data_IF_339486127405
#
_entry.id   IF_339486127405
#
_cell.length_a   1.000
_cell.length_b   1.000
_cell.length_c   1.000
_cell.angle_alpha   90.00
_cell.angle_beta   90.00
_cell.angle_gamma   90.00
#
_symmetry.space_group_name_H-M   'P 1'
#
loop_
_entity.id
_entity.type
_entity.pdbx_description
1 polymer ?
#
# COMPACT_ATOMS: atom_id res chain seq x y z
N UNK A 1 0.91 3.80 14.14
CA UNK A 1 1.86 4.31 13.02
C UNK A 1 3.21 4.75 12.72
N UNK A 2 3.87 6.20 13.94
CA UNK A 2 4.68 5.94 13.84
C UNK A 2 5.77 4.87 14.78
N UNK A 3 6.58 4.11 14.40
CA UNK A 3 7.00 3.09 14.89
C UNK A 3 7.10 1.46 14.33
N UNK A 4 6.06 1.89 13.49
CA UNK A 4 5.40 0.56 13.03
C UNK A 4 5.52 -0.28 11.46
N UNK A 5 5.10 -0.97 11.47
CA UNK A 5 5.31 -1.34 9.45
C UNK A 5 4.01 -0.44 9.41
N UNK A 6 3.18 0.21 9.50
CA UNK A 6 2.40 1.33 8.87
C UNK A 6 2.62 2.70 8.95
N UNK A 7 4.07 2.61 9.05
CA UNK A 7 4.71 4.10 8.93
C UNK A 7 5.21 4.49 7.46
N UNK A 8 4.76 4.57 6.39
CA UNK A 8 5.05 5.02 5.31
C UNK A 8 5.18 6.53 5.00
N UNK A 9 5.38 7.45 6.25
CA UNK A 9 5.95 8.61 6.01
C UNK A 9 7.17 9.07 5.01
N UNK A 10 8.07 8.11 5.51
CA UNK A 10 9.28 7.76 4.68
C UNK A 10 9.14 6.65 3.78
N UNK A 11 9.21 6.86 2.55
CA UNK A 11 8.95 5.53 1.16
C UNK A 11 10.09 4.29 2.06
N UNK A 12 9.82 3.37 1.76
CA UNK A 12 10.75 1.86 1.95
C UNK A 12 9.40 0.65 1.21
N UNK A 13 10.20 -0.14 1.05
CA UNK A 13 9.82 -1.88 0.34
C UNK A 13 8.76 -1.96 0.97
N UNK A 14 7.39 -2.07 0.29
CA UNK A 14 6.06 -2.40 0.68
C UNK A 14 6.35 -4.16 1.31
N UNK A 15 7.30 -4.98 0.99
CA UNK A 15 7.34 -6.10 1.06
C UNK A 15 8.30 -6.52 2.40
N UNK A 16 9.13 -5.80 2.94
CA UNK A 16 10.26 -5.91 3.86
C UNK A 16 9.43 -5.79 5.09
N UNK A 17 8.43 -5.33 5.43
CA UNK A 17 7.59 -5.31 6.81
C UNK A 17 6.42 -6.06 6.75
N UNK A 18 6.17 -6.70 5.64
CA UNK A 18 4.74 -8.10 5.53
C UNK A 18 4.71 -8.54 7.04
N UNK A 19 3.32 -8.68 7.24
CA UNK A 19 2.89 -9.29 8.61
C UNK A 19 3.78 -9.78 9.92
N UNK A 20 5.03 -8.10 10.24
CA UNK A 20 5.30 -7.78 11.09
C UNK A 20 4.73 -7.19 12.30
N UNK A 21 3.22 -6.62 12.16
CA UNK A 21 2.16 -6.47 12.97
C UNK A 21 1.47 -7.65 13.47
N UNK A 22 0.51 -7.45 13.82
CA UNK A 22 -0.79 -8.02 14.46
C UNK A 22 -1.76 -8.00 13.90
N UNK A 23 -2.13 -6.78 13.16
CA UNK A 23 -2.79 -6.49 12.31
C UNK A 23 -2.75 -6.36 11.04
N UNK A 24 -1.42 -6.94 10.42
CA UNK A 24 -1.31 -7.89 8.99
C UNK A 24 -1.04 -9.13 9.15
N UNK A 25 -1.44 -9.77 9.99
CA UNK A 25 -1.39 -10.82 10.60
C UNK A 25 -2.51 -11.25 10.45
N UNK A 26 -3.66 -10.81 11.18
CA UNK A 26 -5.20 -10.83 10.82
C UNK A 26 -5.14 -10.79 9.22
N UNK A 27 -4.93 -10.09 8.27
CA UNK A 27 -5.57 -9.83 7.10
C UNK A 27 -4.66 -10.38 5.77
N UNK A 28 -3.73 -11.18 6.23
CA UNK A 28 -2.55 -11.51 5.91
C UNK A 28 -1.84 -10.53 4.70
N UNK A 29 -1.16 -9.15 5.22
CA UNK A 29 -0.79 -8.43 4.46
C UNK A 29 -1.69 -7.18 4.60
N UNK A 30 -1.46 -6.07 4.07
CA UNK A 30 -2.47 -4.50 4.32
C UNK A 30 -3.53 -4.79 3.62
N UNK A 31 -4.61 -4.61 4.29
CA UNK A 31 -5.80 -4.42 4.05
C UNK A 31 -6.20 -3.22 4.66
N UNK A 32 -5.87 -2.12 5.03
CA UNK A 32 -5.85 -0.94 6.23
C UNK A 32 -6.42 1.09 5.51
N UNK A 33 -6.95 1.33 6.26
CA UNK A 33 -7.60 2.46 5.70
C UNK A 33 -6.56 3.86 6.02
N UNK A 34 -5.67 4.46 5.65
CA UNK A 34 -4.44 5.39 6.04
C UNK A 34 -5.80 7.02 6.01
N UNK A 35 -5.70 7.12 6.87
CA UNK A 35 -6.32 9.03 7.27
C UNK A 35 -4.86 9.74 6.06
N UNK A 36 -5.26 10.22 5.29
CA UNK A 36 -5.01 11.20 4.82
C UNK A 36 -4.45 12.79 5.18
N UNK A 37 -3.23 13.18 5.41
CA UNK A 37 -2.65 14.29 5.53
C UNK A 37 -2.74 15.76 4.42
N UNK A 38 -3.38 14.95 2.92
CA UNK A 38 -4.10 16.04 2.30
C UNK A 38 -5.17 16.66 2.96
N UNK A 39 -5.65 16.19 3.39
CA UNK A 39 -7.37 16.65 4.07
C UNK A 39 -7.96 17.00 2.91
N UNK A 40 -8.29 16.04 1.33
CA UNK A 40 -9.21 17.00 0.55
C UNK A 40 -8.34 17.96 -0.04
N UNK A 41 -6.74 18.79 -0.23
CA UNK A 41 -6.32 19.62 -1.03
C UNK A 41 -5.88 18.50 -1.88
N UNK A 42 -6.10 18.79 -2.99
CA UNK A 42 -5.95 18.08 -4.72
C UNK A 42 -4.77 18.65 -4.93
N UNK A 43 -3.69 19.91 -4.75
CA UNK A 43 -2.70 20.30 -4.88
C UNK A 43 -1.69 19.23 -4.21
N UNK A 44 -1.77 18.61 -3.01
CA UNK A 44 -0.98 17.79 -2.42
C UNK A 44 -0.91 16.36 -2.68
N UNK A 45 0.05 15.63 -3.10
CA UNK A 45 -0.19 14.44 -2.97
C UNK A 45 -0.11 13.56 -1.96
N UNK A 46 -1.32 12.65 -2.50
CA UNK A 46 -1.76 11.69 -0.92
C UNK A 46 -1.15 10.46 -0.43
N UNK A 47 -0.43 10.07 -1.93
CA UNK A 47 0.60 8.91 -1.34
C UNK A 47 1.42 8.69 -2.82
N UNK A 48 2.31 8.19 -3.00
CA UNK A 48 3.46 7.52 -3.93
C UNK A 48 3.57 6.18 -3.84
N UNK A 49 3.55 5.33 -4.71
CA UNK A 49 3.92 4.09 -4.73
C UNK A 49 5.16 3.82 -6.58
N UNK A 50 5.75 3.35 -5.88
CA UNK A 50 6.75 3.02 -7.28
C UNK A 50 6.62 1.83 -8.03
N UNK A 51 7.10 1.41 -9.25
CA UNK A 51 7.73 -0.20 -9.74
C UNK A 51 8.88 -0.26 -8.45
N UNK A 52 8.78 -1.57 -8.51
CA UNK A 52 10.36 -2.13 -7.70
C UNK A 52 11.60 -2.08 -8.58
N UNK A 53 11.68 -2.04 -10.25
CA UNK A 53 12.74 -1.49 -10.58
C UNK A 53 12.41 0.56 -10.80
N UNK A 54 11.81 1.43 -9.84
CA UNK A 54 11.55 2.66 -9.56
C UNK A 54 11.61 3.82 -11.07
N UNK A 55 11.11 2.52 -12.09
CA UNK A 55 10.94 3.65 -13.62
C UNK A 55 10.07 3.91 -13.87
N UNK A 56 8.59 3.74 -12.82
CA UNK A 56 7.37 3.86 -13.08
C UNK A 56 7.08 4.78 -11.61
N UNK A 57 6.22 5.93 -11.47
CA UNK A 57 5.77 6.28 -10.39
C UNK A 57 4.47 7.02 -10.32
N UNK A 58 3.34 6.07 -9.61
CA UNK A 58 1.81 6.45 -9.30
C UNK A 58 1.99 7.30 -8.40
N UNK A 59 1.39 8.62 -8.59
CA UNK A 59 0.83 9.80 -7.73
C UNK A 59 -0.80 9.58 -7.24
N UNK A 60 -1.12 9.71 -5.96
CA UNK A 60 -2.45 9.77 -5.92
C UNK A 60 -2.84 11.48 -4.96
N UNK A 61 -3.98 11.99 -6.36
CA UNK A 61 -4.39 12.91 -5.59
C UNK A 61 -5.92 12.61 -5.24
N UNK A 62 -6.30 13.43 -4.38
CA UNK A 62 -7.52 12.35 -3.99
C UNK A 62 -8.30 13.81 -2.89
N UNK A 63 -9.63 14.22 -2.54
CA UNK A 63 -10.59 15.19 -1.96
C UNK A 63 -11.12 13.87 -0.58
N UNK A 64 -10.62 12.54 -0.84
CA UNK A 64 -11.23 11.52 0.22
C UNK A 64 -10.31 11.68 1.19
N UNK A 65 -10.80 11.79 2.65
CA UNK A 65 -10.51 11.94 3.96
C UNK A 65 -9.09 10.74 4.17
N UNK A 66 -9.41 9.61 4.08
CA UNK A 66 -8.84 8.17 3.04
C UNK A 66 -8.36 7.70 2.44
N UNK A 67 -7.21 6.23 2.56
CA UNK A 67 -7.01 5.64 1.53
C UNK A 67 -6.75 4.31 1.49
N UNK A 68 -7.59 3.35 1.01
CA UNK A 68 -7.41 1.70 1.59
C UNK A 68 -5.92 1.31 1.05
N UNK A 69 -5.28 0.62 1.67
CA UNK A 69 -4.27 0.62 1.17
C UNK A 69 -4.41 -1.77 1.14
N UNK A 70 -4.92 -2.06 0.14
CA UNK A 70 -4.67 -3.44 0.06
C UNK A 70 -3.85 -4.04 -0.74
N UNK A 71 -3.07 -4.94 0.00
CA UNK A 71 -2.24 -5.86 -0.70
C UNK A 71 -2.40 -7.06 -2.10
N UNK A 72 -3.45 -7.24 -2.10
CA UNK A 72 -3.79 -8.70 -2.95
C UNK A 72 -3.61 -9.99 -1.92
N UNK A 73 -4.12 -9.48 -0.49
CA UNK A 73 -4.07 -10.71 0.27
C UNK A 73 -4.77 -12.29 0.01
N UNK A 74 -5.36 -11.79 -0.90
CA UNK A 74 -6.51 -13.37 -1.44
C UNK A 74 -5.99 -13.60 -3.13
N UNK A 75 -5.47 -13.47 -3.61
CA UNK A 75 -4.95 -13.84 -4.76
C UNK A 75 -4.51 -14.48 -5.07
N UNK A 76 -3.94 -15.54 -3.97
CA UNK A 76 -3.35 -16.52 -4.54
C UNK A 76 -4.46 -17.99 -5.91
N UNK A 77 -3.98 -18.35 -6.68
CA UNK A 77 -4.46 -19.38 -7.54
C UNK A 77 -4.82 -18.83 -8.34
N UNK A 78 -5.37 -17.35 -8.62
CA UNK A 78 -6.33 -16.67 -9.56
C UNK A 78 -5.05 -16.50 -10.83
N UNK A 79 -5.58 -16.13 -12.14
CA UNK A 79 -4.89 -15.98 -13.07
C UNK A 79 -4.31 -14.65 -12.40
N UNK A 80 -2.49 -14.76 -13.26
CA UNK A 80 -2.20 -13.48 -13.08
C UNK A 80 -1.70 -12.98 -14.58
N UNK A 81 -1.03 -11.51 -14.85
CA UNK A 81 -0.72 -11.11 -15.64
C UNK A 81 0.76 -11.73 -16.67
N UNK A 82 1.05 -12.94 -15.98
CA UNK A 82 2.24 -13.76 -16.66
C UNK A 82 1.47 -14.94 -17.02
N UNK A 83 2.57 -16.09 -17.10
CA UNK A 83 2.56 -17.68 -17.23
C UNK A 83 1.70 -18.20 -15.60
N UNK A 84 1.86 -17.75 -14.75
CA UNK A 84 1.73 -18.37 -13.64
C UNK A 84 0.92 -17.92 -13.01
N UNK A 85 -0.02 -18.34 -12.18
CA UNK A 85 -1.05 -17.70 -10.93
C UNK A 85 -0.51 -17.11 -9.97
N UNK A 86 -0.87 -16.23 -9.57
CA UNK A 86 -0.47 -15.62 -8.30
C UNK A 86 -0.64 -16.09 -7.08
N UNK A 87 0.74 -16.34 -6.45
CA UNK A 87 1.46 -17.22 -5.28
C UNK A 87 0.30 -16.88 -4.16
#
# INVERSE_FOLDING_TARGET
VAGTSFDFRSAKIIASEFLADDDQRKVKGYDHAFLLQAKGDVKKVAAHVWSADEKLQLKVYTTAPALQFYSGNFLGGTPSRGTEPYA
#
